data_IF_545199943920
#
_entry.id   IF_545199943920
#
_cell.length_a   1.000
_cell.length_b   1.000
_cell.length_c   1.000
_cell.angle_alpha   90.00
_cell.angle_beta   90.00
_cell.angle_gamma   90.00
#
_symmetry.space_group_name_H-M   'P 1'
#
loop_
_entity.id
_entity.type
_entity.pdbx_description
1 polymer ?
#
# COMPACT_ATOMS: atom_id res chain seq x y z
N UNK A 1 -24.03 -28.81 4.65
CA UNK A 1 -25.62 -28.78 5.36
C UNK A 1 -25.30 -29.31 6.39
N UNK A 2 -24.77 -28.71 7.37
CA UNK A 2 -24.71 -29.00 8.87
C UNK A 2 -25.69 -27.96 10.02
N UNK A 3 -26.94 -28.04 10.19
CA UNK A 3 -27.76 -27.34 10.79
C UNK A 3 -27.38 -27.65 12.43
N UNK A 4 -26.15 -27.44 13.26
CA UNK A 4 -26.12 -26.95 14.74
C UNK A 4 -27.15 -26.58 15.77
N UNK A 5 -28.47 -27.16 16.28
CA UNK A 5 -29.28 -26.90 17.32
C UNK A 5 -28.26 -26.83 18.41
N UNK A 6 -29.08 -25.71 19.41
CA UNK A 6 -28.37 -25.08 20.07
C UNK A 6 -28.25 -26.51 21.97
N UNK A 7 -27.14 -26.70 22.15
CA UNK A 7 -27.49 -27.89 22.86
C UNK A 7 -27.54 -27.06 24.47
N UNK A 8 -28.82 -27.29 25.34
CA UNK A 8 -29.21 -26.89 26.28
C UNK A 8 -28.57 -28.34 27.37
N UNK A 9 -26.99 -28.09 27.65
CA UNK A 9 -26.77 -29.03 28.68
C UNK A 9 -27.20 -28.34 29.95
N UNK A 10 -28.19 -28.81 31.18
CA UNK A 10 -27.97 -28.50 32.55
C UNK A 10 -26.88 -29.75 32.90
N UNK A 11 -25.90 -29.18 33.41
CA UNK A 11 -25.03 -30.78 34.30
C UNK A 11 -23.77 -29.58 35.42
N UNK A 12 -24.03 -29.36 36.39
CA UNK A 12 -23.20 -28.89 37.62
C UNK A 12 -21.34 -28.51 37.23
N UNK A 13 -21.29 -28.20 35.77
CA UNK A 13 -19.34 -27.60 35.73
C UNK A 13 -19.76 -25.84 35.86
N UNK A 14 -18.46 -25.63 36.86
CA UNK A 14 -18.79 -23.90 36.65
C UNK A 14 -17.76 -23.43 34.73
N UNK A 15 -19.11 -23.34 33.67
CA UNK A 15 -18.30 -23.35 32.94
C UNK A 15 -18.92 -21.41 33.11
N UNK A 16 -17.38 -20.95 32.27
CA UNK A 16 -17.84 -19.62 32.83
C UNK A 16 -18.05 -18.81 31.12
N UNK A 17 -19.58 -18.74 31.11
CA UNK A 17 -20.23 -18.66 29.36
C UNK A 17 -19.14 -17.46 29.38
N UNK A 18 -18.24 -17.60 27.97
CA UNK A 18 -17.76 -16.68 27.48
C UNK A 18 -19.08 -15.61 26.84
N UNK A 19 -19.24 -14.16 27.42
CA UNK A 19 -19.97 -13.66 26.97
C UNK A 19 -19.79 -12.86 26.04
N UNK A 20 -20.47 -13.54 24.47
CA UNK A 20 -20.42 -13.09 23.55
C UNK A 20 -21.33 -12.14 23.17
N UNK A 21 -21.35 -10.86 23.75
CA UNK A 21 -21.96 -9.82 23.77
C UNK A 21 -22.35 -9.08 22.24
N UNK A 22 -22.23 -9.43 21.37
CA UNK A 22 -22.71 -8.80 20.16
C UNK A 22 -22.36 -10.15 18.99
N UNK A 23 -23.61 -10.61 18.72
CA UNK A 23 -23.39 -11.15 17.33
C UNK A 23 -23.22 -11.15 16.10
N UNK A 24 -23.13 -9.46 16.18
CA UNK A 24 -22.33 -8.52 14.99
C UNK A 24 -21.92 -7.33 15.12
N UNK A 25 -20.60 -6.82 14.70
CA UNK A 25 -20.17 -5.83 14.92
C UNK A 25 -19.82 -4.76 14.12
N UNK A 26 -20.71 -3.58 13.55
CA UNK A 26 -20.92 -2.82 12.69
C UNK A 26 -19.47 -2.26 12.75
N UNK A 27 -18.55 -1.98 11.61
CA UNK A 27 -17.54 -0.82 11.62
C UNK A 27 -18.58 0.08 10.35
N UNK A 28 -17.70 1.74 10.83
CA UNK A 28 -18.40 2.79 10.09
C UNK A 28 -17.99 2.42 8.24
N UNK A 29 -19.30 3.04 7.47
CA UNK A 29 -19.35 2.50 6.57
C UNK A 29 -18.63 2.51 5.82
N UNK A 30 -17.80 1.83 4.97
CA UNK A 30 -16.56 1.68 3.58
C UNK A 30 -17.00 2.55 2.86
N UNK A 31 -17.84 3.56 2.66
CA UNK A 31 -18.65 4.88 1.53
C UNK A 31 -19.76 4.45 1.94
N UNK A 32 -20.18 3.94 0.57
CA UNK A 32 -21.57 3.22 0.70
C UNK A 32 -22.23 2.05 0.90
N UNK A 33 -20.85 0.93 1.77
CA UNK A 33 -20.72 -0.20 1.97
C UNK A 33 -21.03 -0.32 3.56
N UNK A 34 -21.75 -0.63 3.80
CA UNK A 34 -22.06 -1.50 5.59
C UNK A 34 -21.13 -2.31 5.61
N UNK A 35 -19.93 -2.56 6.28
CA UNK A 35 -18.89 -3.74 6.63
C UNK A 35 -19.45 -4.05 8.02
N UNK A 36 -19.88 -5.34 8.18
CA UNK A 36 -20.10 -6.04 9.34
C UNK A 36 -19.62 -7.38 9.54
N UNK A 37 -18.35 -7.52 11.03
CA UNK A 37 -18.14 -8.76 11.19
C UNK A 37 -19.34 -9.11 11.94
N UNK A 38 -19.34 -11.03 11.53
CA UNK A 38 -20.54 -11.69 12.02
C UNK A 38 -19.32 -12.81 12.80
N UNK A 39 -20.09 -13.47 13.63
CA UNK A 39 -19.45 -15.02 13.98
C UNK A 39 -19.93 -16.35 13.46
N UNK A 40 -21.11 -15.97 12.40
CA UNK A 40 -21.77 -17.32 11.98
C UNK A 40 -20.91 -18.11 10.72
N UNK A 41 -19.74 -17.80 10.48
CA UNK A 41 -18.99 -18.54 9.50
C UNK A 41 -19.10 -17.95 7.94
N UNK A 42 -19.98 -17.00 7.60
CA UNK A 42 -20.17 -16.54 6.40
C UNK A 42 -18.94 -16.41 5.48
N UNK A 43 -18.84 -15.08 5.05
CA UNK A 43 -17.42 -14.61 4.56
C UNK A 43 -15.98 -14.83 5.33
N UNK A 44 -15.66 -15.41 5.65
CA UNK A 44 -14.55 -15.57 6.16
C UNK A 44 -12.93 -14.97 5.91
N UNK A 45 -12.82 -14.04 6.80
CA UNK A 45 -11.53 -12.83 6.38
C UNK A 45 -10.07 -13.74 7.33
N UNK A 46 -9.31 -13.21 6.20
CA UNK A 46 -7.91 -13.90 7.49
C UNK A 46 -7.05 -12.00 7.85
N UNK A 47 -7.22 -11.09 7.17
CA UNK A 47 -7.13 -9.79 7.34
C UNK A 47 -8.25 -9.23 7.78
N UNK A 48 -8.49 -8.90 9.38
CA UNK A 48 -9.44 -7.88 9.82
C UNK A 48 -8.99 -6.91 10.09
N UNK A 49 -7.38 -6.65 10.19
CA UNK A 49 -7.20 -5.45 10.29
C UNK A 49 -7.05 -4.37 9.30
N UNK A 50 -7.31 -4.47 8.31
CA UNK A 50 -7.49 -4.32 6.78
C UNK A 50 -8.17 -2.58 6.96
N UNK A 51 -9.85 -2.61 7.54
CA UNK A 51 -10.58 -1.94 7.47
C UNK A 51 -10.08 -0.90 8.31
N UNK A 52 -9.13 -0.75 9.39
CA UNK A 52 -8.70 -0.03 10.39
C UNK A 52 -7.59 0.89 9.53
N UNK A 53 -6.57 0.15 8.68
CA UNK A 53 -6.29 1.05 7.62
C UNK A 53 -6.34 1.76 6.72
N UNK A 54 -7.54 1.37 6.18
CA UNK A 54 -9.05 1.92 4.97
C UNK A 54 -9.30 3.41 5.93
N UNK A 55 -9.40 3.31 7.28
CA UNK A 55 -10.13 4.21 7.52
C UNK A 55 -9.42 5.39 7.86
N UNK A 56 -8.05 5.30 8.50
CA UNK A 56 -6.80 6.01 8.36
C UNK A 56 -6.40 6.51 7.05
N UNK A 57 -5.74 5.62 6.40
CA UNK A 57 -6.10 6.55 5.04
C UNK A 57 -7.04 7.34 4.48
N UNK A 58 -8.30 7.52 4.99
CA UNK A 58 -9.34 8.27 4.38
C UNK A 58 -9.39 9.05 4.66
N UNK A 59 -8.95 9.55 6.28
CA UNK A 59 -8.97 10.33 7.59
C UNK A 59 -7.92 11.08 7.09
N UNK A 60 -6.99 10.49 6.42
CA UNK A 60 -5.39 11.90 6.28
C UNK A 60 -5.36 12.05 4.60
N UNK A 61 -6.05 11.32 3.83
CA UNK A 61 -5.91 11.59 2.48
C UNK A 61 -4.19 11.29 1.34
N UNK A 62 -4.00 10.45 2.24
CA UNK A 62 -2.29 10.84 2.19
C UNK A 62 -2.24 9.65 0.56
N UNK A 63 -2.64 8.02 0.48
CA UNK A 63 -2.63 7.78 -0.45
C UNK A 63 -3.33 8.39 -2.27
N UNK A 64 -5.03 9.07 -1.74
CA UNK A 64 -5.50 10.53 -2.61
C UNK A 64 -4.15 10.43 -3.52
N UNK A 65 -3.75 11.60 -3.06
CA UNK A 65 -2.33 12.50 -3.06
C UNK A 65 -1.36 11.59 -3.24
N UNK A 66 -1.21 10.75 -3.14
CA UNK A 66 0.36 9.70 -3.24
C UNK A 66 -0.29 9.23 -4.85
N UNK A 67 -1.74 8.57 -5.18
CA UNK A 67 -1.90 8.63 -6.76
C UNK A 67 -2.10 9.70 -7.59
N UNK A 68 -2.21 10.63 -7.03
CA UNK A 68 -2.48 12.27 -7.77
C UNK A 68 -0.98 12.24 -8.51
N UNK A 69 -0.24 11.74 -7.81
CA UNK A 69 1.37 12.38 -8.50
C UNK A 69 1.51 11.17 -9.51
N UNK A 70 0.70 10.58 -9.97
CA UNK A 70 1.17 9.23 -11.42
C UNK A 70 -0.04 10.03 -11.74
N UNK A 71 0.76 10.23 -13.63
CA UNK A 71 0.49 10.00 -14.57
C UNK A 71 -0.21 8.66 -15.60
N UNK A 72 -1.54 9.07 -16.00
CA UNK A 72 -1.86 7.90 -16.78
C UNK A 72 -2.43 7.59 -17.71
N UNK A 73 -1.29 6.28 -18.63
CA UNK A 73 -1.57 7.07 -19.90
C UNK A 73 -1.79 5.92 -21.14
N UNK A 74 -2.89 4.68 -19.62
CA UNK A 74 -3.74 3.56 -20.27
C UNK A 74 -4.69 4.20 -21.15
N UNK A 75 -5.70 3.24 -21.72
CA UNK A 75 -6.73 3.83 -22.40
C UNK A 75 -7.71 3.91 -21.59
N UNK A 76 -8.62 4.53 -20.92
CA UNK A 76 -9.41 4.44 -20.17
C UNK A 76 -10.50 3.67 -20.37
N UNK A 77 -10.92 3.64 -21.84
CA UNK A 77 -12.23 2.58 -22.06
C UNK A 77 -11.48 0.87 -22.03
N UNK A 78 -10.00 0.72 -21.44
CA UNK A 78 -9.95 -0.54 -21.39
C UNK A 78 -9.32 -0.85 -19.87
N UNK A 79 -9.02 -0.01 -19.40
CA UNK A 79 -8.92 0.06 -17.87
C UNK A 79 -10.06 -0.12 -16.92
N UNK A 80 -10.09 -0.82 -15.58
CA UNK A 80 -10.86 -1.08 -14.72
C UNK A 80 -10.54 -0.48 -13.41
N UNK A 81 -9.33 -0.53 -13.20
CA UNK A 81 -8.59 -0.05 -12.09
C UNK A 81 -8.08 1.00 -11.99
N UNK A 82 -8.86 2.03 -11.69
CA UNK A 82 -8.04 3.20 -11.03
C UNK A 82 -6.81 3.45 -10.56
N UNK A 83 -5.69 4.45 -10.58
CA UNK A 83 -4.33 4.52 -10.07
C UNK A 83 -4.42 4.44 -8.57
N UNK A 84 -5.60 5.41 -8.15
CA UNK A 84 -5.95 5.20 -6.55
C UNK A 84 -6.46 3.64 -5.80
N UNK A 85 -6.95 3.10 -7.20
CA UNK A 85 -7.14 1.36 -6.71
C UNK A 85 -6.14 1.11 -6.51
N UNK A 86 -5.00 0.52 -7.57
CA UNK A 86 -3.91 0.12 -7.97
C UNK A 86 -2.75 0.67 -6.42
N UNK A 87 -2.58 2.28 -6.34
CA UNK A 87 -2.00 2.22 -5.20
C UNK A 87 -2.77 1.66 -3.29
N UNK A 88 -4.00 1.46 -3.03
CA UNK A 88 -4.38 1.36 -2.20
C UNK A 88 -4.28 0.02 -2.27
N UNK A 89 -4.62 -0.66 -2.96
CA UNK A 89 -4.50 -2.30 -3.28
C UNK A 89 -3.06 -2.55 -3.04
N UNK A 90 -1.82 -1.80 -3.49
CA UNK A 90 -0.65 -2.22 -2.96
C UNK A 90 -0.25 -2.18 -1.81
N UNK A 91 -0.64 -0.96 -1.27
CA UNK A 91 0.04 -0.13 0.30
C UNK A 91 -0.82 -1.13 0.94
N UNK A 92 -1.74 -1.48 0.87
CA UNK A 92 -2.77 -2.38 2.01
C UNK A 92 -1.69 -3.64 2.43
N UNK A 93 -1.70 -4.07 0.78
CA UNK A 93 -1.10 -5.38 0.60
C UNK A 93 0.37 -5.55 1.57
N UNK A 94 1.21 -4.63 1.24
CA UNK A 94 1.99 -4.13 2.08
C UNK A 94 2.14 -4.25 3.77
N UNK A 95 1.07 -3.45 4.08
CA UNK A 95 1.04 -3.12 5.40
C UNK A 95 0.27 -4.53 6.12
N UNK A 96 0.01 -5.40 5.29
CA UNK A 96 -0.76 -7.34 5.65
C UNK A 96 0.41 -7.96 5.77
N UNK A 97 1.61 -7.51 4.87
CA UNK A 97 2.81 -8.21 4.67
C UNK A 97 2.56 -8.88 3.52
N UNK A 98 2.02 -8.91 2.90
CA UNK A 98 1.84 -9.26 1.07
C UNK A 98 2.94 -8.60 0.38
N UNK A 99 4.03 -8.76 0.66
CA UNK A 99 5.74 -7.78 0.00
C UNK A 99 5.49 -8.49 -1.88
N UNK A 100 4.96 -9.97 -1.92
CA UNK A 100 5.52 -10.04 -3.13
C UNK A 100 3.98 -9.95 -4.33
N UNK A 101 4.28 -9.14 -5.57
CA UNK A 101 3.33 -9.06 -6.68
C UNK A 101 2.38 -10.00 -6.58
N UNK A 102 3.18 -11.67 -6.90
CA UNK A 102 2.20 -12.84 -6.77
C UNK A 102 1.12 -12.99 -5.75
N UNK A 103 1.40 -12.71 -4.67
CA UNK A 103 0.21 -12.79 -3.53
C UNK A 103 -0.90 -12.31 -3.96
N UNK A 104 -1.19 -10.90 -4.90
CA UNK A 104 -2.17 -10.27 -5.62
C UNK A 104 -2.98 -11.54 -6.74
N UNK A 105 -2.21 -12.57 -7.19
CA UNK A 105 -3.06 -13.43 -7.73
C UNK A 105 -4.35 -13.80 -6.61
N UNK A 106 -3.99 -14.18 -5.81
CA UNK A 106 -5.13 -14.28 -4.60
C UNK A 106 -5.76 -13.15 -4.23
N UNK A 107 -5.35 -12.58 -3.82
CA UNK A 107 -5.74 -11.51 -3.06
C UNK A 107 -6.62 -10.81 -3.73
N UNK A 108 -6.46 -10.43 -5.41
CA UNK A 108 -7.34 -9.81 -5.94
C UNK A 108 -8.44 -10.45 -6.08
N UNK A 109 -9.33 -11.33 -5.38
CA UNK A 109 -10.55 -12.51 -5.39
C UNK A 109 -11.19 -11.86 -3.72
N UNK A 110 -10.02 -11.23 -2.60
CA UNK A 110 -10.53 -10.73 -1.56
C UNK A 110 -11.45 -9.94 -1.47
N UNK A 111 -12.80 -9.57 -0.85
CA UNK A 111 -13.91 -9.22 -0.90
C UNK A 111 -13.76 -7.89 0.35
N UNK A 112 -13.00 -8.25 1.38
CA UNK A 112 -12.80 -7.27 2.18
C UNK A 112 -11.43 -6.36 2.12
N UNK A 113 -10.84 -6.78 1.32
CA UNK A 113 -9.83 -5.67 0.62
C UNK A 113 -10.32 -4.47 -0.37
N UNK A 114 -11.10 -5.45 -1.23
CA UNK A 114 -11.84 -4.95 -2.51
C UNK A 114 -12.83 -3.76 -1.68
N UNK A 115 -13.38 -4.25 -0.93
CA UNK A 115 -14.48 -2.73 0.13
C UNK A 115 -13.12 -2.25 0.25
N UNK A 116 -12.32 -2.27 1.45
CA UNK A 116 -11.54 -1.32 2.20
C UNK A 116 -10.71 -0.47 0.76
N UNK A 117 -10.26 -0.83 -0.13
CA UNK A 117 -9.98 -0.49 -1.31
C UNK A 117 -10.45 0.48 -2.30
N UNK A 118 -12.15 0.64 -1.63
CA UNK A 118 -13.42 1.52 -2.44
C UNK A 118 -13.85 0.87 -3.91
N UNK A 119 -13.81 -0.43 -4.15
CA UNK A 119 -14.47 -0.84 -5.41
C UNK A 119 -16.32 -0.93 -4.79
N UNK A 120 -17.13 -0.44 -6.14
CA UNK A 120 -18.32 -0.73 -5.95
C UNK A 120 -18.73 -1.82 -5.98
N UNK A 121 -17.93 -2.91 -6.43
CA UNK A 121 -18.78 -4.16 -6.43
C UNK A 121 -17.42 -4.94 -5.73
N UNK A 122 -17.32 -5.43 -4.68
CA UNK A 122 -16.17 -6.20 -4.25
C UNK A 122 -16.10 -7.73 -4.08
N UNK A 123 -17.48 -8.17 -4.81
CA UNK A 123 -17.53 -9.27 -4.90
C UNK A 123 -17.00 -9.44 -6.28
N UNK A 124 -16.75 -8.62 -7.37
CA UNK A 124 -16.53 -8.60 -8.71
C UNK A 124 -17.01 -8.81 -9.81
N UNK A 125 -18.29 -9.12 -9.35
CA UNK A 125 -19.22 -9.88 -10.19
C UNK A 125 -19.70 -8.64 -12.10
N UNK A 126 -19.06 -7.51 -11.40
CA UNK A 126 -19.58 -6.50 -12.96
C UNK A 126 -18.27 -6.50 -13.42
N UNK A 127 -17.11 -7.61 -13.31
CA UNK A 127 -16.30 -7.34 -14.28
C UNK A 127 -16.63 -7.11 -15.74
N UNK A 128 -15.69 -6.37 -16.50
CA UNK A 128 -16.22 -6.40 -17.98
C UNK A 128 -15.86 -7.68 -18.40
N UNK A 129 -15.06 -8.23 -18.12
CA UNK A 129 -14.78 -9.80 -19.10
C UNK A 129 -14.69 -11.24 -17.96
N UNK A 130 -15.58 -11.84 -18.76
CA UNK A 130 -16.32 -12.76 -17.81
C UNK A 130 -15.14 -13.74 -17.24
N UNK A 131 -14.22 -13.87 -17.89
CA UNK A 131 -12.74 -14.76 -16.68
C UNK A 131 -12.50 -13.84 -15.55
N UNK A 132 -12.46 -12.76 -15.32
CA UNK A 132 -12.16 -11.51 -14.45
C UNK A 132 -13.06 -11.33 -13.19
N UNK A 133 -14.26 -12.36 -13.46
CA UNK A 133 -15.89 -11.83 -12.75
C UNK A 133 -15.43 -12.99 -11.60
N UNK A 134 -15.55 -12.39 -9.95
CA UNK A 134 -15.47 -12.90 -8.64
C UNK A 134 -13.93 -12.78 -8.39
N UNK A 135 -13.51 -11.34 -9.16
CA UNK A 135 -11.85 -10.98 -8.87
C UNK A 135 -12.14 -9.74 -8.94
N UNK A 136 -12.76 -8.62 -7.82
CA UNK A 136 -12.81 -7.24 -7.89
C UNK A 136 -11.81 -6.61 -8.05
N UNK A 137 -10.51 -7.02 -7.92
CA UNK A 137 -9.54 -6.15 -7.61
C UNK A 137 -8.20 -6.64 -8.62
N UNK A 138 -7.45 -5.96 -9.08
CA UNK A 138 -6.08 -5.87 -9.87
C UNK A 138 -4.87 -7.25 -9.61
N UNK A 139 -4.75 -7.81 -10.68
CA UNK A 139 -3.64 -8.99 -10.33
C UNK A 139 -2.08 -8.16 -10.60
N UNK A 140 -1.12 -9.57 -10.35
CA UNK A 140 0.34 -9.48 -10.34
C UNK A 140 0.59 -8.25 -11.29
N UNK A 141 0.15 -8.63 -12.77
CA UNK A 141 0.62 -8.07 -13.59
C UNK A 141 0.44 -6.63 -14.11
N UNK A 142 -0.98 -6.21 -13.68
CA UNK A 142 -1.18 -4.54 -13.61
C UNK A 142 -0.33 -4.10 -12.37
N UNK A 143 -0.90 -4.55 -11.23
CA UNK A 143 0.32 -3.99 -10.37
C UNK A 143 2.00 -3.92 -10.64
N UNK A 144 2.44 -4.71 -11.56
CA UNK A 144 4.11 -4.86 -12.04
C UNK A 144 4.17 -3.74 -12.94
N UNK A 145 3.21 -3.49 -13.34
CA UNK A 145 3.27 -2.24 -14.33
C UNK A 145 3.38 -1.04 -13.93
N UNK A 146 2.67 -0.81 -12.84
CA UNK A 146 2.22 0.38 -12.07
C UNK A 146 3.97 0.59 -11.20
N UNK A 147 4.94 -0.68 -10.84
CA UNK A 147 5.96 -0.51 -10.07
C UNK A 147 6.99 -0.35 -11.33
N UNK A 148 6.96 -1.02 -12.44
CA UNK A 148 7.80 -0.91 -13.44
C UNK A 148 7.83 -0.09 -14.36
N UNK A 149 7.12 0.93 -14.10
CA UNK A 149 6.94 2.05 -15.15
C UNK A 149 8.26 3.10 -14.85
N UNK A 150 8.56 3.43 -16.11
CA UNK A 150 10.22 3.95 -16.13
C UNK A 150 10.17 5.47 -16.11
N UNK A 151 10.74 6.45 -15.70
CA UNK A 151 10.91 7.48 -15.55
C UNK A 151 10.71 8.62 -17.32
N UNK A 152 10.05 8.81 -17.62
CA UNK A 152 9.92 9.72 -19.09
C UNK A 152 9.12 8.86 -19.98
N UNK A 153 8.21 7.51 -19.61
CA UNK A 153 7.46 6.65 -20.61
C UNK A 153 6.26 7.78 -20.59
N UNK A 154 5.64 7.27 -22.00
CA UNK A 154 4.59 8.51 -23.00
C UNK A 154 3.57 7.50 -23.15
N UNK A 155 2.61 8.29 -23.53
CA UNK A 155 1.33 7.68 -24.70
C UNK A 155 1.74 6.26 -25.67
N UNK A 156 2.83 6.75 -25.88
CA UNK A 156 3.57 6.21 -27.14
C UNK A 156 4.15 4.64 -26.64
N UNK A 157 4.45 4.75 -25.29
CA UNK A 157 5.11 3.68 -24.68
C UNK A 157 4.89 1.96 -24.72
N UNK A 158 4.93 0.57 -25.34
CA UNK A 158 4.58 -0.11 -25.55
C UNK A 158 3.72 -0.86 -24.14
N UNK A 159 4.46 -0.47 -22.99
CA UNK A 159 4.42 -1.16 -21.89
C UNK A 159 4.00 -0.50 -20.74
N UNK A 160 4.15 -1.01 -19.36
CA UNK A 160 4.23 0.32 -18.18
C UNK A 160 4.10 1.55 -18.74
N UNK A 161 2.52 2.36 -18.73
CA UNK A 161 2.23 3.30 -18.89
C UNK A 161 1.63 4.21 -17.54
N UNK A 162 1.64 3.82 -16.66
CA UNK A 162 1.23 4.92 -15.48
C UNK A 162 3.00 5.16 -14.71
N UNK A 163 2.93 6.44 -14.83
CA UNK A 163 4.40 7.40 -14.76
C UNK A 163 4.46 7.99 -13.62
N UNK A 164 4.86 7.71 -12.36
CA UNK A 164 5.33 8.57 -11.36
C UNK A 164 5.99 9.71 -11.77
N UNK A 165 5.54 11.16 -11.53
CA UNK A 165 6.59 11.99 -11.55
C UNK A 165 7.01 12.06 -10.11
N UNK A 166 8.37 11.83 -9.93
CA UNK A 166 9.16 11.91 -8.62
C UNK A 166 9.60 12.86 -8.12
N UNK A 167 8.67 14.13 -8.94
CA UNK A 167 9.39 15.55 -8.27
C UNK A 167 8.20 15.93 -7.11
N UNK A 168 6.64 15.39 -7.62
CA UNK A 168 5.05 15.70 -6.70
C UNK A 168 5.47 14.99 -5.61
N UNK A 169 6.41 13.19 -5.52
CA UNK A 169 6.12 12.49 -4.67
C UNK A 169 7.40 12.59 -3.35
N UNK A 170 8.51 13.77 -3.95
CA UNK A 170 9.45 14.44 -3.02
C UNK A 170 8.49 15.27 -2.23
N UNK A 171 7.97 16.35 -3.18
CA UNK A 171 7.39 17.27 -2.55
C UNK A 171 5.87 17.05 -1.55
N UNK A 172 5.12 15.64 -2.15
CA UNK A 172 4.03 15.22 -0.86
C UNK A 172 4.85 14.47 0.30
N UNK A 173 5.63 13.76 0.23
CA UNK A 173 6.49 13.76 1.47
C UNK A 173 6.82 15.14 2.53
N UNK A 174 7.29 15.60 2.39
CA UNK A 174 7.42 17.05 2.86
C UNK A 174 6.04 17.67 3.29
N UNK A 175 4.67 17.52 2.29
CA UNK A 175 3.66 18.65 2.80
C UNK A 175 3.11 17.74 3.66
N UNK A 176 3.31 16.21 3.59
CA UNK A 176 2.93 15.07 4.81
C UNK A 176 3.54 15.60 5.97
N UNK A 177 4.59 15.80 6.23
CA UNK A 177 5.02 16.57 7.65
C UNK A 177 5.08 18.08 8.04
N UNK A 178 4.85 19.13 6.78
CA UNK A 178 4.07 20.04 7.63
C UNK A 178 2.73 20.15 7.67
N UNK A 179 1.86 18.98 7.39
CA UNK A 179 0.29 19.13 7.49
C UNK A 179 -0.02 18.64 9.05
N UNK A 180 1.39 17.89 9.91
CA UNK A 180 1.04 17.68 11.05
C UNK A 180 1.37 18.74 12.08
N UNK A 181 2.11 19.62 11.65
CA UNK A 181 2.70 20.80 12.19
C UNK A 181 1.83 21.95 12.13
N UNK A 182 1.30 22.25 12.72
CA UNK A 182 0.05 23.33 13.23
C UNK A 182 0.83 25.06 13.02
N UNK A 183 2.20 25.07 13.57
CA UNK A 183 3.12 25.67 13.62
C UNK A 183 4.48 25.08 13.29
N UNK A 184 5.41 26.42 12.11
CA UNK A 184 6.49 26.03 12.03
C UNK A 184 7.27 25.93 13.42
N UNK A 185 8.04 24.71 13.50
CA UNK A 185 9.01 24.52 14.84
C UNK A 185 10.24 25.12 14.68
N UNK A 186 11.14 25.94 16.04
CA UNK A 186 12.07 26.71 15.65
C UNK A 186 13.29 25.94 15.39
N UNK A 187 13.20 25.12 15.08
CA UNK A 187 14.42 23.83 14.68
C UNK A 187 13.78 22.60 14.47
N UNK A 188 14.63 22.22 13.75
CA UNK A 188 14.27 20.48 12.83
C UNK A 188 15.72 20.00 13.23
N UNK A 189 15.90 18.45 13.65
CA UNK A 189 16.82 17.67 13.47
C UNK A 189 16.53 16.62 12.13
N UNK A 190 17.32 17.31 11.15
CA UNK A 190 17.68 15.65 10.12
C UNK A 190 18.79 14.92 10.36
N UNK A 191 18.01 13.84 10.08
CA UNK A 191 18.80 12.79 9.61
C UNK A 191 19.18 12.05 8.16
N UNK A 192 20.18 11.99 8.06
CA UNK A 192 20.54 11.26 6.77
C UNK A 192 21.53 10.70 6.74
N UNK A 193 21.06 9.37 6.40
CA UNK A 193 21.63 7.67 6.44
C UNK A 193 21.64 7.21 5.58
N UNK A 194 22.53 6.65 4.97
CA UNK A 194 22.64 5.67 3.73
C UNK A 194 22.28 3.86 4.58
N UNK A 195 21.10 3.52 3.98
CA UNK A 195 20.88 2.30 4.22
C UNK A 195 21.04 1.73 2.77
N UNK A 196 21.46 0.21 3.42
CA UNK A 196 22.08 -1.01 2.69
C UNK A 196 20.89 -1.82 2.33
N UNK A 197 20.92 -2.03 0.24
CA UNK A 197 19.45 -2.43 -0.15
C UNK A 197 20.28 -3.41 -0.88
N UNK A 198 20.64 -5.04 0.23
CA UNK A 198 21.01 -5.73 -0.77
C UNK A 198 20.25 -6.53 -2.13
N UNK A 199 21.34 -6.58 -3.15
CA UNK A 199 20.88 -6.80 -4.63
C UNK A 199 21.11 -8.45 -5.32
N UNK A 200 20.35 -8.66 -5.80
CA UNK A 200 20.42 -10.14 -6.30
C UNK A 200 20.23 -10.09 -8.11
N UNK A 201 21.20 -10.56 -8.94
CA UNK A 201 21.59 -10.74 -10.45
C UNK A 201 22.13 -9.70 -10.95
N UNK A 202 21.77 -9.18 -11.56
CA UNK A 202 22.69 -8.02 -12.45
C UNK A 202 22.37 -7.08 -12.75
N UNK A 203 21.58 -6.16 -11.93
CA UNK A 203 21.08 -4.74 -11.93
C UNK A 203 21.89 -3.66 -12.09
N UNK A 204 21.45 -2.95 -12.66
CA UNK A 204 21.81 -1.53 -12.88
C UNK A 204 22.38 -0.59 -12.21
N UNK A 205 23.59 -0.21 -11.59
CA UNK A 205 23.74 0.56 -10.59
C UNK A 205 24.37 -0.67 -9.05
N UNK A 206 24.17 -1.65 -9.65
CA UNK A 206 24.80 -2.72 -8.72
C UNK A 206 26.24 -2.64 -8.12
N UNK A 207 27.10 -2.66 -7.02
CA UNK A 207 28.54 -2.53 -6.88
C UNK A 207 28.45 -3.15 -5.50
N UNK A 208 29.67 -3.81 -5.39
CA UNK A 208 30.44 -4.98 -4.25
C UNK A 208 30.44 -3.84 -3.24
N UNK A 209 29.97 -3.81 -1.88
CA UNK A 209 30.31 -2.72 -1.09
C UNK A 209 30.82 -3.53 0.52
N UNK A 210 32.20 -3.03 0.47
CA UNK A 210 32.84 -3.88 1.50
C UNK A 210 32.49 -3.94 3.09
N UNK A 211 31.68 -2.66 3.39
CA UNK A 211 31.21 -2.20 4.79
C UNK A 211 30.15 -3.14 4.66
N UNK A 212 28.96 -3.12 3.77
CA UNK A 212 28.37 -4.76 4.16
C UNK A 212 28.24 -5.74 3.64
N UNK A 213 29.50 -6.16 3.00
CA UNK A 213 29.84 -7.65 2.68
C UNK A 213 29.10 -8.17 1.41
N UNK A 214 28.29 -7.59 0.67
CA UNK A 214 27.56 -7.69 -0.46
C UNK A 214 27.50 -6.55 -1.66
N UNK A 215 26.48 -6.97 -2.88
CA UNK A 215 26.23 -6.48 -3.49
C UNK A 215 24.93 -5.33 -3.48
N UNK A 216 25.07 -4.21 -3.38
CA UNK A 216 23.72 -3.33 -2.78
C UNK A 216 23.76 -1.98 -4.23
N UNK A 217 22.47 -1.44 -3.39
CA UNK A 217 21.87 -0.39 -3.48
C UNK A 217 22.42 0.25 -2.08
N UNK A 218 22.71 1.62 -2.35
CA UNK A 218 22.82 2.57 -1.11
C UNK A 218 21.67 3.53 -1.12
N UNK A 219 20.36 3.24 -0.91
CA UNK A 219 19.60 4.63 -1.04
C UNK A 219 19.97 5.62 -0.06
N UNK A 220 19.72 6.60 -0.07
CA UNK A 220 19.78 7.73 0.87
C UNK A 220 18.10 8.13 1.72
N UNK A 221 18.29 8.30 2.77
CA UNK A 221 17.10 8.62 2.96
C UNK A 221 17.00 9.76 3.74
N UNK A 222 16.04 10.75 4.20
CA UNK A 222 16.26 12.53 5.13
C UNK A 222 14.84 11.52 6.08
N UNK A 223 14.64 11.77 7.27
CA UNK A 223 13.93 11.85 8.14
C UNK A 223 14.14 12.83 9.43
N UNK A 224 12.71 13.61 9.52
CA UNK A 224 12.65 14.24 10.77
C UNK A 224 12.07 13.81 11.67
N UNK A 225 12.42 12.79 12.93
CA UNK A 225 11.80 12.25 14.31
C UNK A 225 11.15 10.79 13.17
N UNK A 226 10.19 10.46 12.67
CA UNK A 226 9.30 9.85 12.18
C UNK A 226 8.88 9.91 10.41
N UNK A 227 9.16 11.23 10.31
CA UNK A 227 8.82 11.62 8.90
C UNK A 227 9.94 11.11 8.56
N UNK A 228 9.38 10.29 6.63
CA UNK A 228 10.04 10.42 5.87
C UNK A 228 10.00 12.22 4.99
N UNK A 229 11.15 12.57 4.41
CA UNK A 229 11.57 14.02 3.96
C UNK A 229 11.49 13.92 2.75
N UNK A 230 12.83 13.12 2.16
CA UNK A 230 13.59 12.25 1.05
C UNK A 230 13.82 11.01 1.19
N UNK A 231 13.96 9.98 -0.50
CA UNK A 231 14.32 9.01 -0.20
C UNK A 231 14.93 8.65 -2.00
N UNK A 232 16.20 8.96 -1.76
CA UNK A 232 17.28 9.04 -3.31
C UNK A 232 17.58 7.38 -3.51
N UNK A 233 17.13 6.78 -4.52
CA UNK A 233 18.32 5.30 -4.72
C UNK A 233 19.33 5.85 -5.30
N UNK A 234 20.95 5.25 -4.77
CA UNK A 234 22.13 5.39 -5.38
C UNK A 234 22.86 4.50 -5.51
N UNK A 235 23.69 4.51 -6.44
CA UNK A 235 24.32 3.31 -7.17
C UNK A 235 25.45 2.83 -5.67
N UNK A 236 25.65 1.41 -5.75
CA UNK A 236 26.32 1.06 -4.63
C UNK A 236 28.32 1.54 -4.58
N UNK A 237 28.60 2.14 -5.66
CA UNK A 237 29.94 2.50 -5.27
C UNK A 237 29.97 3.98 -5.03
N UNK A 238 29.18 4.70 -4.64
CA UNK A 238 29.25 5.93 -4.14
C UNK A 238 29.48 5.72 -2.28
N UNK A 239 30.21 7.23 -2.03
CA UNK A 239 30.21 7.47 -0.22
C UNK A 239 29.14 7.88 0.33
N UNK A 240 28.77 6.92 1.75
CA UNK A 240 28.02 6.65 2.41
C UNK A 240 27.02 8.54 2.27
N UNK A 241 28.14 9.70 2.52
CA UNK A 241 27.20 10.90 2.01
C UNK A 241 27.19 11.82 1.03
N UNK A 242 27.80 10.92 0.00
CA UNK A 242 27.50 11.71 -1.65
C UNK A 242 26.12 11.92 -1.83
N UNK A 243 25.87 13.45 -1.99
CA UNK A 243 24.80 14.12 -2.39
C UNK A 243 24.05 14.45 -1.41
N UNK A 244 24.33 14.17 -0.08
CA UNK A 244 23.65 14.71 1.14
C UNK A 244 23.46 16.40 0.95
N UNK A 245 24.29 17.08 0.71
CA UNK A 245 24.51 18.61 0.53
C UNK A 245 23.09 19.08 -0.52
N UNK A 246 22.68 18.63 -1.21
CA UNK A 246 21.46 18.38 -2.36
C UNK A 246 20.56 18.10 -1.67
N UNK A 247 20.87 16.99 -1.29
CA UNK A 247 19.40 16.95 -0.69
C UNK A 247 18.41 17.59 0.54
N UNK A 248 19.38 17.96 1.30
CA UNK A 248 19.47 18.96 2.02
C UNK A 248 18.76 20.19 1.68
N UNK A 249 19.36 20.84 0.81
CA UNK A 249 19.28 21.86 0.03
C UNK A 249 17.70 22.30 -0.56
N UNK A 250 16.91 20.76 -1.30
CA UNK A 250 15.72 20.76 -1.81
C UNK A 250 14.51 20.48 -0.60
N UNK A 251 15.03 19.97 0.60
CA UNK A 251 14.23 19.94 1.86
C UNK A 251 13.72 21.28 2.44
N UNK A 252 14.78 21.80 2.75
CA UNK A 252 15.54 23.40 2.87
C UNK A 252 14.66 24.68 2.26
N UNK A 253 14.41 24.68 0.78
CA UNK A 253 14.31 25.92 0.39
C UNK A 253 13.20 26.25 -0.16
#
# INVERSE_FOLDING_TARGET
>A
MFLRKPVTTNHGGFLVPTQCNESRIEFHGLGEQVLTAGFDGGNLVSDGGVPLLAEVDRMLGVLERYAACFTDHRDPERSEHSVLDLVRQRIYGLCLGYEDLNDHDRLRADALIAACVGKQDPDGQQRRRAADRGMPMAGRSTLNRLELSKAGADPDSLYCKIVADLGALADLLVDVFLDVHNQPPGEITLDIDPTNLELFGDQLGRHFQKHYDGYCHLPQYVFCGEFLLSAQLRPGDVGAMSGAMGLWQEIVT
#
